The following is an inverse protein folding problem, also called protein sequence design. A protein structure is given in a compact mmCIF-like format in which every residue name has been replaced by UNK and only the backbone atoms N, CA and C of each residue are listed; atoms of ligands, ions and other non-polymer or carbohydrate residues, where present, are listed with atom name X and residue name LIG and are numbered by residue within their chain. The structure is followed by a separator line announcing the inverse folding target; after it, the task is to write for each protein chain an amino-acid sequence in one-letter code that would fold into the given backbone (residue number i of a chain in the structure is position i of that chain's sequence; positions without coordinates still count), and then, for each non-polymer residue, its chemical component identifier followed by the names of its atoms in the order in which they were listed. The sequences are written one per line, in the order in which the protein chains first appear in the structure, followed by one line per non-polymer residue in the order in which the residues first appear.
data_IF_450000202899
#
_entry.id   IF_450000202899
#
_cell.length_a   1.000
_cell.length_b   1.000
_cell.length_c   1.000
_cell.angle_alpha   90.00
_cell.angle_beta   90.00
_cell.angle_gamma   90.00
#
_symmetry.space_group_name_H-M   'P 1'
#
loop_
_entity.id
_entity.type
_entity.pdbx_description
1 polymer ?
#
# COMPACT_ATOMS: atom_id res chain seq x y z
N UNK A 1 -5.64 -12.24 0.22
CA UNK A 1 -4.30 -12.57 0.07
C UNK A 1 -3.68 -11.70 1.24
N UNK A 2 -2.61 -12.12 1.77
CA UNK A 2 -1.69 -11.82 2.67
C UNK A 2 -0.99 -10.53 2.18
N UNK A 3 -0.88 -9.56 2.84
CA UNK A 3 0.14 -8.17 2.60
C UNK A 3 0.75 -8.15 3.60
N UNK A 4 2.45 -7.63 3.99
CA UNK A 4 2.77 -7.38 4.74
C UNK A 4 2.92 -6.01 5.58
N UNK A 5 3.05 -5.52 6.61
CA UNK A 5 3.11 -4.41 6.87
C UNK A 5 3.34 -3.43 6.16
N UNK A 6 4.65 -3.06 5.56
CA UNK A 6 5.09 -2.35 4.58
C UNK A 6 4.21 -2.39 3.63
N UNK A 7 4.13 -3.45 3.14
CA UNK A 7 2.73 -3.34 1.60
C UNK A 7 1.68 -2.63 2.15
N UNK A 8 1.15 -2.84 3.35
CA UNK A 8 0.13 -2.02 3.50
C UNK A 8 0.24 -1.14 3.87
N UNK A 9 1.24 -0.55 4.89
CA UNK A 9 1.63 1.11 4.68
C UNK A 9 1.68 1.81 3.41
N UNK A 10 2.74 1.33 3.07
CA UNK A 10 2.56 1.66 1.37
C UNK A 10 1.32 1.99 0.38
N UNK A 11 0.28 0.94 0.37
CA UNK A 11 -0.58 1.10 0.12
C UNK A 11 -1.97 2.30 1.17
N UNK A 12 -1.90 2.40 1.95
CA UNK A 12 -2.33 3.13 2.82
C UNK A 12 -1.73 5.06 2.41
N UNK A 13 -0.27 4.82 2.80
CA UNK A 13 0.21 6.36 2.14
C UNK A 13 0.09 6.67 1.18
N UNK A 14 -0.28 5.70 -0.11
CA UNK A 14 -0.24 6.40 -1.11
C UNK A 14 -2.24 6.55 -1.36
N UNK A 15 -2.78 5.97 -0.56
CA UNK A 15 -4.31 6.36 -0.31
C UNK A 15 -4.56 7.83 0.22
N UNK A 16 -3.55 8.05 1.39
CA UNK A 16 -3.80 9.17 1.96
C UNK A 16 -3.21 10.38 1.30
N UNK A 17 -2.05 10.47 0.83
CA UNK A 17 -1.03 11.80 -0.25
C UNK A 17 -2.03 12.11 -0.87
N UNK A 18 -3.55 11.22 -1.95
CA UNK A 18 -4.32 11.87 -2.63
C UNK A 18 -3.71 12.26 -4.13
N UNK A 19 -2.48 12.61 -4.04
CA UNK A 19 -1.59 12.67 -5.50
C UNK A 19 -2.02 11.72 -6.91
N UNK A 20 -1.35 12.11 -8.02
CA UNK A 20 -1.44 11.25 -8.95
C UNK A 20 -0.56 10.14 -9.00
N UNK A 21 0.34 10.87 -8.76
CA UNK A 21 1.95 9.50 -8.60
C UNK A 21 2.10 9.86 -7.05
N UNK A 22 3.23 9.06 -6.58
CA UNK A 22 3.77 8.97 -4.94
C UNK A 22 5.37 8.88 -5.33
N UNK A 23 6.28 9.53 -5.25
CA UNK A 23 7.77 9.39 -5.04
C UNK A 23 8.06 8.20 -3.81
N UNK A 24 8.61 7.20 -4.38
CA UNK A 24 8.99 6.32 -3.57
C UNK A 24 9.91 6.72 -1.90
N UNK A 25 10.56 7.87 -2.25
CA UNK A 25 11.15 8.27 -0.94
C UNK A 25 9.98 8.35 0.03
N UNK A 26 8.91 8.65 -0.31
CA UNK A 26 8.18 8.82 0.90
C UNK A 26 8.22 7.61 1.89
N UNK A 27 8.12 6.22 1.58
CA UNK A 27 8.26 5.32 2.14
C UNK A 27 9.11 4.77 2.68
N UNK A 28 10.02 5.41 3.02
CA UNK A 28 11.33 5.41 3.84
C UNK A 28 11.13 5.44 5.31
N UNK A 29 9.56 6.38 5.84
CA UNK A 29 9.53 6.82 7.15
C UNK A 29 8.55 5.98 7.55
N UNK A 30 8.27 4.93 6.91
CA UNK A 30 8.21 3.60 7.61
C UNK A 30 8.98 3.35 8.83
N UNK A 31 10.41 3.11 8.49
CA UNK A 31 11.27 2.99 9.26
C UNK A 31 11.57 4.19 10.38
N UNK A 32 11.40 5.06 10.39
CA UNK A 32 11.75 6.38 11.19
C UNK A 32 11.08 5.73 12.89
N UNK A 33 10.06 4.70 13.25
CA UNK A 33 9.63 4.33 14.27
C UNK A 33 10.51 2.67 14.30
N UNK A 34 11.26 2.67 13.73
CA UNK A 34 11.88 0.92 13.97
C UNK A 34 13.06 1.31 14.94
N UNK A 35 13.23 1.45 16.18
CA UNK A 35 14.10 1.13 17.05
C UNK A 35 15.84 0.48 16.43
N UNK A 36 15.76 -0.54 15.69
CA UNK A 36 17.09 -1.15 14.90
C UNK A 36 16.49 -0.95 13.26
N UNK A 37 16.56 -0.14 12.72
CA UNK A 37 16.10 -0.32 11.09
C UNK A 37 17.46 -0.28 10.64
N UNK A 38 17.24 -1.06 9.81
CA UNK A 38 18.67 -1.34 8.85
C UNK A 38 19.12 -0.27 8.10
N UNK A 39 20.13 -0.90 7.13
CA UNK A 39 21.08 -0.05 6.64
C UNK A 39 20.50 1.02 5.21
N UNK A 40 20.62 2.13 5.41
CA UNK A 40 19.62 2.84 4.04
C UNK A 40 19.33 2.36 2.63
N UNK A 41 21.12 1.15 2.24
CA UNK A 41 20.96 0.55 1.09
C UNK A 41 20.08 -0.64 0.90
N UNK A 42 20.07 -1.15 2.05
CA UNK A 42 18.87 -2.27 2.59
C UNK A 42 17.58 -2.03 2.71
N UNK A 43 17.37 -1.18 3.16
CA UNK A 43 15.35 -0.28 2.62
C UNK A 43 15.14 0.02 1.53
N UNK A 44 16.39 0.65 0.92
CA UNK A 44 16.03 1.13 -0.39
C UNK A 44 15.58 -0.14 -1.29
N UNK A 45 16.30 -1.75 -0.97
CA UNK A 45 16.20 -2.68 -1.72
C UNK A 45 14.47 -3.37 -1.23
N UNK A 46 14.50 -3.41 0.16
CA UNK A 46 13.06 -4.22 0.73
C UNK A 46 11.84 -3.29 -0.09
N UNK A 47 11.55 -1.84 0.05
CA UNK A 47 11.02 -0.58 -0.55
C UNK A 47 10.70 -1.49 -2.18
N UNK A 48 11.84 -1.31 -2.46
CA UNK A 48 11.79 -1.45 -4.32
C UNK A 48 11.33 -2.88 -4.65
N UNK A 49 11.76 -3.84 -3.97
CA UNK A 49 10.65 -4.99 -3.89
C UNK A 49 9.11 -5.59 -3.50
N UNK A 50 9.02 -4.42 -2.26
CA UNK A 50 7.62 -4.83 -1.87
C UNK A 50 6.79 -4.20 -2.93
N UNK A 51 6.79 -2.85 -3.66
CA UNK A 51 6.41 -1.96 -4.71
C UNK A 51 6.03 -3.12 -6.11
N UNK A 52 7.46 -4.13 -6.09
CA UNK A 52 7.65 -4.82 -7.34
C UNK A 52 6.45 -6.08 -7.07
N UNK A 53 6.17 -6.39 -5.88
CA UNK A 53 5.52 -7.69 -5.64
C UNK A 53 3.82 -6.65 -6.05
N UNK A 54 4.01 -5.70 -5.52
CA UNK A 54 2.28 -4.98 -5.48
C UNK A 54 2.26 -4.83 -6.92
N UNK A 55 3.21 -4.54 -7.58
CA UNK A 55 2.88 -4.49 -8.98
C UNK A 55 2.36 -5.71 -9.76
N UNK A 56 3.00 -6.72 -9.31
CA UNK A 56 3.08 -8.21 -10.04
C UNK A 56 1.64 -8.55 -9.43
N UNK A 57 1.00 -7.57 -8.20
CA UNK A 57 -0.44 -8.14 -8.10
C UNK A 57 -1.64 -7.18 -8.82
N UNK A 58 -1.43 -6.48 -9.22
CA UNK A 58 -2.07 -5.80 -10.04
C UNK A 58 -2.59 -4.32 -9.05
N UNK A 59 -2.00 -4.03 -7.72
CA UNK A 59 -2.05 -3.07 -7.07
C UNK A 59 -2.14 -1.92 -7.18
N UNK A 60 -0.94 -1.93 -7.78
CA UNK A 60 -0.13 -0.45 -8.14
C UNK A 60 0.72 -0.25 -9.29
N UNK A 61 1.06 0.79 -10.32
CA UNK A 61 1.43 0.83 -11.13
C UNK A 61 2.62 1.89 -11.08
N UNK A 62 3.94 1.05 -11.28
CA UNK A 62 4.96 1.87 -11.15
C UNK A 62 5.76 2.87 -12.30
N UNK A 63 5.59 3.96 -11.88
CA UNK A 63 6.74 4.98 -13.03
C UNK A 63 8.26 4.83 -12.42
N UNK A 64 9.16 5.13 -14.17
CA UNK A 64 10.38 4.92 -13.87
C UNK A 64 10.91 4.55 -14.82
N UNK A 65 12.48 4.82 -14.79
CA UNK A 65 13.84 4.43 -16.30
C UNK A 65 13.72 3.20 -15.93
N UNK A 66 13.44 2.84 -17.13
CA UNK A 66 14.18 1.80 -18.17
C UNK A 66 15.46 1.89 -18.24
N UNK A 67 16.70 1.45 -17.87
CA UNK A 67 17.36 0.90 -18.52
C UNK A 67 17.64 -0.27 -18.86
N UNK A 68 18.84 -0.40 -19.66
CA UNK A 68 19.61 -1.79 -19.85
C UNK A 68 18.97 -2.61 -19.61
N UNK A 69 19.52 -3.27 -18.19
CA UNK A 69 19.50 -4.07 -16.72
C UNK A 69 18.48 -4.01 -16.23
N UNK A 70 17.65 -2.55 -15.61
CA UNK A 70 15.93 -3.19 -15.45
C UNK A 70 15.45 -1.74 -15.29
N UNK A 71 14.59 -2.05 -14.57
CA UNK A 71 13.43 -0.92 -14.36
C UNK A 71 13.27 0.08 -13.19
N UNK A 72 13.88 1.10 -13.06
CA UNK A 72 14.06 2.15 -11.85
C UNK A 72 12.89 2.90 -11.47
N UNK A 73 12.63 1.95 -10.62
CA UNK A 73 11.15 2.56 -10.01
C UNK A 73 10.96 4.03 -8.87
N UNK A 74 10.51 5.10 -9.81
CA UNK A 74 10.89 6.14 -8.84
C UNK A 74 9.41 6.64 -8.15
N UNK A 75 8.32 6.39 -9.35
CA UNK A 75 6.98 6.90 -8.48
C UNK A 75 5.91 5.58 -8.71
N UNK A 76 4.94 5.76 -7.91
CA UNK A 76 4.04 4.67 -7.91
C UNK A 76 2.81 5.41 -8.17
N UNK A 77 1.25 4.99 -8.62
CA UNK A 77 -0.15 5.17 -8.41
C UNK A 77 -0.93 4.01 -7.81
N UNK A 78 -1.46 4.10 -7.49
CA UNK A 78 -2.63 3.12 -7.16
C UNK A 78 -3.67 2.47 -8.15
N UNK A 79 -3.96 1.30 -8.88
CA UNK A 79 -4.95 0.77 -9.60
C UNK A 79 -6.40 0.93 -8.96
N UNK A 80 -7.19 0.75 -9.92
CA UNK A 80 -8.75 0.76 -9.27
C UNK A 80 -8.84 -0.52 -8.22
N UNK A 81 -8.07 -1.33 -8.32
CA UNK A 81 -7.95 -2.54 -7.24
C UNK A 81 -7.41 -2.14 -6.04
N UNK A 82 -5.89 -1.61 -6.41
CA UNK A 82 -5.23 -1.08 -5.08
C UNK A 82 -5.80 -0.30 -4.51
N UNK A 83 -6.83 1.04 -4.91
CA UNK A 83 -7.62 1.96 -4.23
C UNK A 83 -8.86 0.91 -3.66
N UNK A 84 -9.66 -0.04 -4.26
CA UNK A 84 -10.25 -0.62 -3.26
C UNK A 84 -9.47 -1.69 -2.22
N UNK A 85 -9.05 -1.97 -2.39
CA UNK A 85 -7.87 -2.94 -1.53
C UNK A 85 -7.02 -1.57 -0.02
N UNK A 86 -6.68 -0.37 -0.73
CA UNK A 86 -6.29 0.34 0.32
C UNK A 86 -7.11 0.94 1.59
N UNK A 87 -8.80 1.48 0.69
CA UNK A 87 -9.51 1.55 1.54
C UNK A 87 -10.23 0.38 2.28
N UNK A 88 -10.16 -0.94 2.00
CA UNK A 88 -10.46 -1.94 3.15
C UNK A 88 -9.67 -1.58 3.99
N UNK A 89 -8.18 -1.30 3.82
CA UNK A 89 -7.24 -1.49 4.69
C UNK A 89 -7.13 -0.04 6.11
N UNK A 90 -8.11 1.00 5.44
CA UNK A 90 -8.25 1.80 6.34
C UNK A 90 -9.59 1.95 7.38
N UNK A 91 -9.96 0.54 7.08
CA UNK A 91 -11.41 0.36 7.79
C UNK A 91 -12.72 0.95 6.83
N UNK A 92 -13.18 0.34 5.83
CA UNK A 92 -14.42 -0.36 5.73
C UNK A 92 -14.75 -0.80 7.33
N UNK A 93 -14.95 -0.12 8.19
CA UNK A 93 -15.89 -1.35 9.19
C UNK A 93 -16.55 -2.00 8.47
N UNK A 94 -16.68 -3.34 9.23
CA UNK A 94 -17.68 -4.30 8.52
C UNK A 94 -18.65 -3.81 9.01
N UNK A 95 -19.92 -4.00 8.15
CA UNK A 95 -21.07 -3.81 8.75
C UNK A 95 -21.45 -4.73 9.78
N UNK A 96 -21.94 -4.11 11.03
CA UNK A 96 -22.05 -4.72 12.32
C UNK A 96 -23.31 -5.26 11.96
N UNK A 97 -23.20 -6.45 12.33
CA UNK A 97 -24.45 -7.51 12.23
C UNK A 97 -25.43 -6.69 13.01
N UNK A 98 -26.51 -6.04 11.91
CA UNK A 98 -27.67 -5.45 13.07
C UNK A 98 -28.44 -6.44 12.86
N UNK A 99 -28.52 -7.45 13.76
CA UNK A 99 -29.81 -8.39 14.22
C UNK A 99 -30.85 -7.20 14.16
N UNK A 100 -31.67 -8.02 12.84
CA UNK A 100 -32.96 -7.10 12.95
C UNK A 100 -33.97 -7.77 13.74
N UNK A 101 -34.33 -7.17 15.13
CA UNK A 101 -34.92 -7.42 15.95
C UNK A 101 -36.24 -7.35 15.42
N UNK A 102 -37.14 -8.47 15.45
CA UNK A 102 -38.18 -8.90 14.51
C UNK A 102 -39.45 -8.26 15.89
N UNK A 103 -39.26 -7.09 16.08
CA UNK A 103 -40.38 -6.43 16.69
C UNK A 103 -41.90 -7.35 15.84
N UNK A 104 -42.50 -8.15 16.40
CA UNK A 104 -43.59 -8.85 16.30
C UNK A 104 -44.65 -7.97 16.75
N UNK A 105 -45.54 -7.81 15.57
CA UNK A 105 -46.95 -7.28 16.29
C UNK A 105 -47.65 -7.80 17.00
N UNK A 106 -47.96 -7.04 18.02
CA UNK A 106 -49.11 -7.29 18.88
C UNK A 106 -48.97 -5.54 19.85
#
# INVERSE_FOLDING_TARGET
MKLSGLQKFILRKTWEIKKTKISRDNFYSFYDKIKTAPAKKIRANIITKSIERLIERGLVIGFGEKTQHKLFITHIKLTPLGKKTAQKLLGQQAELPFKKSRKTNR
#
